data_IF_823425152100
#
_entry.id   IF_823425152100
#
_cell.length_a   1.000
_cell.length_b   1.000
_cell.length_c   1.000
_cell.angle_alpha   90.00
_cell.angle_beta   90.00
_cell.angle_gamma   90.00
#
_symmetry.space_group_name_H-M   'P 1'
#
loop_
_entity.id
_entity.type
_entity.pdbx_description
1 polymer ?
#
# COMPACT_ATOMS: atom_id res chain seq x y z
N UNK A 1 19.65 2.54 -6.03
CA UNK A 1 18.45 1.09 -5.38
C UNK A 1 17.39 1.35 -6.15
N UNK A 2 16.96 0.55 -6.84
CA UNK A 2 16.13 0.26 -7.74
C UNK A 2 14.77 0.56 -7.40
N UNK A 3 13.98 1.71 -7.33
CA UNK A 3 12.24 1.56 -7.18
C UNK A 3 11.31 1.26 -8.23
N UNK A 4 10.52 0.24 -7.68
CA UNK A 4 8.97 -0.04 -8.37
C UNK A 4 7.91 0.23 -7.63
N UNK A 5 7.14 0.72 -8.37
CA UNK A 5 5.66 1.13 -8.02
C UNK A 5 4.52 0.69 -8.74
N UNK A 6 3.22 0.28 -8.20
CA UNK A 6 1.93 0.10 -9.13
C UNK A 6 0.98 0.75 -8.68
N UNK A 7 0.24 1.80 -9.80
CA UNK A 7 -1.12 2.00 -9.15
C UNK A 7 -2.32 1.36 -9.77
N UNK A 8 -3.16 1.21 -9.01
CA UNK A 8 -4.63 1.11 -9.66
C UNK A 8 -5.79 1.74 -9.57
N UNK A 9 -6.17 2.80 -10.48
CA UNK A 9 -7.70 3.52 -10.69
C UNK A 9 -8.74 2.85 -11.00
N UNK A 10 -9.84 3.10 -10.07
CA UNK A 10 -10.65 3.17 -10.29
C UNK A 10 -11.75 4.30 -10.53
N UNK A 11 -13.12 4.28 -11.46
CA UNK A 11 -13.88 5.18 -12.05
C UNK A 11 -14.37 5.36 -10.89
N UNK A 12 -15.04 4.81 -9.91
CA UNK A 12 -15.73 5.09 -8.80
C UNK A 12 -14.72 4.32 -7.34
N UNK A 13 -15.96 4.75 -6.12
CA UNK A 13 -15.19 4.40 -4.88
C UNK A 13 -15.65 2.89 -5.16
N UNK A 14 -14.71 1.59 -4.54
CA UNK A 14 -14.96 0.64 -4.14
C UNK A 14 -14.55 0.37 -2.57
N UNK A 15 -15.03 -0.97 -2.67
CA UNK A 15 -15.03 -1.13 -1.19
C UNK A 15 -13.68 -1.99 -1.16
N UNK A 16 -13.18 -2.46 -2.66
CA UNK A 16 -11.73 -4.07 -2.42
C UNK A 16 -11.42 -3.37 -2.95
N UNK A 17 -10.10 -3.56 -2.90
CA UNK A 17 -8.90 -3.80 -3.69
C UNK A 17 -8.01 -4.41 -3.72
N UNK A 18 -8.15 -4.73 -5.42
CA UNK A 18 -7.50 -5.88 -6.29
C UNK A 18 -6.29 -5.27 -7.43
N UNK A 19 -5.26 -6.28 -7.33
CA UNK A 19 -4.42 -6.07 -8.38
C UNK A 19 -4.57 -7.48 -9.15
N UNK A 20 -4.04 -7.48 -10.37
CA UNK A 20 -3.23 -8.50 -10.80
C UNK A 20 -1.72 -9.08 -10.24
N UNK A 21 -1.96 -10.09 -10.17
CA UNK A 21 -1.18 -11.45 -9.36
C UNK A 21 -0.27 -12.65 -9.66
N UNK A 22 0.99 -12.73 -9.93
CA UNK A 22 1.31 -14.23 -10.11
C UNK A 22 1.91 -14.77 -8.60
N UNK A 23 1.37 -15.69 -8.73
CA UNK A 23 1.81 -16.59 -7.47
C UNK A 23 2.96 -17.74 -8.49
N UNK A 24 4.46 -18.20 -7.72
CA UNK A 24 5.09 -18.46 -8.11
C UNK A 24 5.86 -19.43 -7.41
N UNK A 25 5.88 -20.57 -7.71
CA UNK A 25 6.52 -21.80 -6.51
C UNK A 25 8.07 -21.23 -6.62
N UNK A 26 8.62 -21.46 -5.80
CA UNK A 26 10.46 -20.88 -5.44
C UNK A 26 11.34 -21.78 -6.22
N UNK A 27 10.79 -23.06 -5.74
CA UNK A 27 11.47 -24.50 -6.72
C UNK A 27 11.46 -24.94 -7.80
N UNK A 28 10.07 -24.67 -8.12
CA UNK A 28 9.86 -25.56 -9.69
C UNK A 28 9.61 -24.32 -10.40
N UNK A 29 9.80 -23.10 -10.47
CA UNK A 29 9.17 -21.84 -11.27
C UNK A 29 7.76 -21.89 -11.86
N UNK A 30 7.13 -23.07 -11.32
CA UNK A 30 5.75 -22.90 -11.93
C UNK A 30 4.92 -21.73 -11.45
N UNK A 31 4.12 -20.92 -12.53
CA UNK A 31 2.97 -20.06 -11.96
C UNK A 31 2.05 -20.07 -12.36
N UNK A 32 0.99 -19.28 -11.10
CA UNK A 32 -0.43 -19.11 -11.10
C UNK A 32 -0.67 -17.43 -11.20
N UNK A 33 -1.43 -16.88 -12.47
CA UNK A 33 -1.72 -15.94 -12.58
C UNK A 33 -2.87 -16.12 -12.28
N UNK A 34 -3.12 -14.69 -10.90
CA UNK A 34 -4.35 -14.26 -10.33
C UNK A 34 -4.82 -12.85 -9.81
N UNK A 35 -5.86 -12.72 -9.29
CA UNK A 35 -6.29 -11.17 -8.42
C UNK A 35 -5.40 -11.27 -7.42
N UNK A 36 -4.92 -10.46 -6.41
CA UNK A 36 -4.87 -9.94 -5.04
C UNK A 36 -5.35 -9.09 -4.70
N UNK A 37 -6.31 -9.34 -3.50
CA UNK A 37 -7.10 -8.75 -2.49
C UNK A 37 -6.29 -7.99 -1.65
N UNK A 38 -5.99 -6.56 -1.59
CA UNK A 38 -5.54 -6.20 -0.78
C UNK A 38 -6.37 -6.12 0.33
N UNK A 39 -5.11 -6.14 1.94
CA UNK A 39 -5.98 -6.74 3.16
C UNK A 39 -5.02 -6.27 4.17
N UNK A 40 -5.07 -4.79 4.66
CA UNK A 40 -4.26 -4.51 6.06
C UNK A 40 -4.98 -4.87 7.22
N UNK A 41 -6.16 -5.58 7.10
CA UNK A 41 -6.70 -6.40 8.09
C UNK A 41 -5.60 -7.60 8.73
N UNK A 42 -5.05 -8.53 7.56
CA UNK A 42 -3.96 -9.36 7.35
C UNK A 42 -3.16 -9.69 7.48
N UNK A 43 -2.19 -9.86 8.82
CA UNK A 43 -1.45 -10.04 9.58
C UNK A 43 -0.41 -11.04 8.48
N UNK A 44 -0.62 -11.80 8.14
CA UNK A 44 0.20 -12.06 7.08
C UNK A 44 -0.69 -12.16 5.75
N UNK A 45 -0.25 -13.12 4.12
CA UNK A 45 -0.76 -12.88 2.87
C UNK A 45 -1.41 -14.72 2.71
N UNK A 46 -2.47 -14.43 2.07
CA UNK A 46 -3.25 -15.90 2.26
C UNK A 46 -3.62 -16.58 0.72
N UNK A 47 -2.88 -17.71 0.16
CA UNK A 47 -3.60 -18.29 -0.59
C UNK A 47 -4.28 -19.56 -0.88
N UNK A 48 -5.39 -20.16 -1.96
CA UNK A 48 -6.26 -20.85 -1.82
C UNK A 48 -5.64 -22.32 -1.67
N UNK A 49 -5.93 -22.76 -0.95
CA UNK A 49 -5.56 -24.70 -1.37
C UNK A 49 -5.35 -25.08 -2.39
N UNK A 50 -6.27 -24.52 -3.76
CA UNK A 50 -6.78 -24.66 -4.62
C UNK A 50 -5.07 -24.11 -5.78
N UNK A 51 -5.03 -22.78 -4.97
CA UNK A 51 -3.28 -22.47 -5.65
C UNK A 51 -2.12 -23.33 -5.51
N UNK A 52 -2.26 -23.17 -4.12
CA UNK A 52 -1.38 -24.41 -3.00
C UNK A 52 -0.61 -26.09 -3.92
N UNK A 53 -2.15 -26.47 -4.07
CA UNK A 53 -2.19 -28.31 -5.24
C UNK A 53 -1.88 -27.32 -6.74
N UNK A 54 -2.22 -26.81 -7.39
CA UNK A 54 -2.03 -26.46 -8.16
C UNK A 54 -0.33 -25.83 -8.65
N UNK A 55 -0.04 -24.96 -8.13
CA UNK A 55 1.57 -25.20 -7.98
C UNK A 55 2.59 -26.09 -6.91
N UNK A 56 1.74 -26.90 -6.41
CA UNK A 56 2.87 -28.48 -5.96
C UNK A 56 3.31 -27.78 -5.00
N UNK A 57 3.35 -26.75 -3.71
CA UNK A 57 3.38 -26.10 -3.14
C UNK A 57 4.25 -26.94 -1.99
N UNK A 58 5.37 -27.16 -1.57
CA UNK A 58 5.54 -27.98 -0.63
C UNK A 58 5.33 -27.39 1.08
N UNK A 59 4.52 -27.80 1.92
CA UNK A 59 4.28 -27.37 3.00
C UNK A 59 5.59 -27.19 3.56
N UNK A 60 5.89 -26.00 4.86
CA UNK A 60 7.16 -25.61 4.94
C UNK A 60 7.18 -25.52 6.67
N UNK A 61 6.22 -25.45 7.23
CA UNK A 61 5.45 -25.49 8.17
C UNK A 61 4.29 -25.44 8.88
N UNK A 62 3.38 -25.49 9.69
CA UNK A 62 2.02 -25.45 10.35
C UNK A 62 1.73 -24.27 11.30
N UNK A 63 0.99 -23.46 10.98
CA UNK A 63 0.40 -22.24 12.19
C UNK A 63 -1.12 -22.09 12.51
N UNK A 64 -1.22 -21.57 13.69
CA UNK A 64 -2.54 -21.27 14.21
C UNK A 64 -2.84 -19.74 13.80
N UNK A 65 -4.11 -20.24 13.18
CA UNK A 65 -4.82 -18.72 12.41
C UNK A 65 -5.82 -18.09 13.02
N UNK A 66 -5.65 -16.98 13.40
CA UNK A 66 -7.13 -17.02 14.50
C UNK A 66 -7.42 -15.68 13.27
N UNK A 67 -8.96 -15.86 12.64
CA UNK A 67 -10.17 -14.88 11.60
C UNK A 67 -10.94 -14.60 12.04
N UNK A 68 -12.19 -14.16 11.69
CA UNK A 68 -13.41 -13.61 12.28
C UNK A 68 -14.02 -15.44 12.94
N UNK A 69 -13.47 -16.31 12.17
CA UNK A 69 -14.71 -17.57 12.88
C UNK A 69 -13.70 -18.01 13.79
N UNK A 70 -12.95 -17.76 14.16
CA UNK A 70 -12.33 -17.77 15.57
C UNK A 70 -10.65 -18.54 15.44
N UNK A 71 -10.01 -19.19 15.91
CA UNK A 71 -9.10 -19.86 15.50
C UNK A 71 -9.15 -21.26 15.11
N UNK A 72 -8.37 -21.39 14.00
CA UNK A 72 -8.04 -22.59 13.18
C UNK A 72 -6.51 -23.16 13.91
N UNK A 73 -6.70 -24.02 14.07
CA UNK A 73 -5.32 -24.58 14.46
C UNK A 73 -4.60 -25.42 13.14
N UNK A 74 -3.40 -25.89 13.25
CA UNK A 74 -3.01 -26.55 12.15
C UNK A 74 -2.68 -26.27 10.86
N UNK A 75 -2.97 -24.65 10.38
CA UNK A 75 -2.89 -24.53 9.13
C UNK A 75 -2.10 -24.30 8.37
N UNK A 76 -1.58 -24.77 7.04
CA UNK A 76 -0.55 -24.91 6.40
C UNK A 76 0.23 -23.87 5.68
N UNK A 77 1.87 -23.45 5.64
CA UNK A 77 2.26 -22.49 5.54
C UNK A 77 3.30 -22.78 4.29
N UNK A 78 3.37 -22.05 3.06
CA UNK A 78 4.05 -21.93 1.79
C UNK A 78 5.08 -21.08 2.15
N UNK A 79 6.02 -21.12 1.02
CA UNK A 79 6.40 -20.17 0.91
C UNK A 79 6.74 -19.98 -0.62
N UNK A 80 6.48 -18.37 -1.22
CA UNK A 80 6.37 -18.20 -2.63
C UNK A 80 7.06 -17.12 -2.74
N UNK A 81 6.81 -16.78 -4.19
CA UNK A 81 7.57 -15.52 -4.94
C UNK A 81 5.97 -15.16 -5.58
N UNK A 82 6.06 -13.72 -5.24
CA UNK A 82 4.73 -13.03 -5.75
C UNK A 82 5.11 -11.78 -6.95
N UNK A 83 4.67 -11.90 -7.65
CA UNK A 83 5.02 -11.11 -8.84
C UNK A 83 3.77 -9.93 -8.73
N UNK A 84 3.66 -8.68 -8.76
CA UNK A 84 3.32 -7.75 -8.72
C UNK A 84 3.43 -6.38 -9.94
N UNK A 85 2.45 -5.88 -11.06
CA UNK A 85 2.73 -4.83 -11.27
C UNK A 85 3.18 -5.13 -12.81
N UNK A 86 2.93 -5.69 -13.10
CA UNK A 86 3.42 -6.16 -14.86
C UNK A 86 5.25 -6.93 -14.49
N UNK A 87 5.18 -7.28 -13.36
CA UNK A 87 6.43 -7.78 -13.61
C UNK A 87 7.23 -7.49 -12.92
N UNK A 88 7.37 -6.01 -12.44
CA UNK A 88 8.07 -4.89 -12.25
C UNK A 88 8.54 -5.11 -10.26
N UNK A 89 7.55 -5.91 -9.98
CA UNK A 89 7.86 -6.01 -8.00
C UNK A 89 7.30 -7.35 -8.06
N UNK A 90 8.64 -8.08 -7.08
CA UNK A 90 8.67 -9.30 -6.89
C UNK A 90 9.07 -9.61 -5.17
N UNK A 91 8.72 -10.25 -4.28
CA UNK A 91 8.38 -9.94 -3.33
C UNK A 91 8.11 -11.36 -2.63
N UNK A 92 9.49 -12.06 -1.89
CA UNK A 92 9.64 -13.66 -1.39
C UNK A 92 8.33 -13.41 -0.76
N UNK A 93 7.38 -14.18 0.07
CA UNK A 93 6.69 -14.19 1.66
C UNK A 93 6.11 -15.71 2.22
N UNK A 94 6.05 -15.69 3.04
CA UNK A 94 5.09 -16.92 3.71
C UNK A 94 3.94 -16.40 3.33
N UNK A 95 2.97 -17.35 3.05
CA UNK A 95 1.94 -17.21 2.94
C UNK A 95 0.78 -18.30 3.62
N UNK A 96 -0.37 -18.23 4.44
CA UNK A 96 -0.96 -19.49 4.80
C UNK A 96 -2.15 -19.86 4.23
N UNK A 97 -2.83 -20.91 4.03
CA UNK A 97 -3.78 -21.81 3.43
C UNK A 97 -5.35 -21.21 4.03
N UNK A 98 -6.05 -21.12 2.52
CA UNK A 98 -7.53 -20.92 3.14
C UNK A 98 -8.10 -21.90 2.01
N UNK A 99 -9.40 -22.19 2.55
CA UNK A 99 -10.06 -22.63 1.68
C UNK A 99 -10.79 -21.95 0.25
N UNK A 100 -11.05 -21.23 0.61
CA UNK A 100 -11.67 -19.92 -0.18
C UNK A 100 -11.48 -17.96 0.20
N UNK A 101 -11.21 -17.24 -0.95
CA UNK A 101 -11.21 -16.25 -0.81
C UNK A 101 -11.77 -15.24 -1.65
N UNK A 102 -13.34 -15.79 -2.42
CA UNK A 102 -13.96 -15.11 -2.65
C UNK A 102 -15.18 -16.63 -3.98
N UNK A 103 -16.41 -16.01 -3.14
CA UNK A 103 -17.80 -16.69 -3.91
C UNK A 103 -17.35 -17.40 -4.89
N UNK A 104 -16.99 -17.11 -6.24
CA UNK A 104 -16.58 -17.29 -6.82
C UNK A 104 -15.33 -18.31 -7.46
N UNK A 105 -14.55 -18.42 -6.33
CA UNK A 105 -13.41 -18.77 -6.70
C UNK A 105 -12.72 -18.49 -8.11
N UNK A 106 -12.38 -17.03 -8.01
CA UNK A 106 -11.51 -16.30 -8.88
C UNK A 106 -10.39 -16.21 -8.44
N UNK A 107 -10.38 -15.56 -7.40
CA UNK A 107 -9.36 -14.95 -6.23
C UNK A 107 -8.49 -16.28 -5.40
N UNK A 108 -7.09 -16.65 -5.88
CA UNK A 108 -6.41 -17.18 -5.13
C UNK A 108 -5.49 -16.94 -4.43
N UNK A 109 -5.23 -15.98 -4.43
CA UNK A 109 -4.18 -14.62 -3.17
C UNK A 109 -5.09 -13.56 -2.22
N UNK A 110 -4.86 -13.51 -1.04
CA UNK A 110 -4.51 -12.13 -0.27
C UNK A 110 -3.44 -11.67 0.16
N UNK A 111 -3.24 -10.09 -0.24
CA UNK A 111 -2.56 -9.84 0.15
C UNK A 111 -2.22 -8.97 1.71
N UNK A 112 -1.35 -9.40 2.50
CA UNK A 112 -1.23 -9.02 3.85
C UNK A 112 -0.19 -7.94 4.40
N UNK A 113 -0.12 -7.69 5.10
CA UNK A 113 0.81 -7.09 5.94
C UNK A 113 1.98 -6.77 6.18
N UNK A 114 2.63 -8.64 5.71
CA UNK A 114 3.85 -9.18 5.74
C UNK A 114 4.52 -8.77 4.20
N UNK A 115 3.57 -8.31 2.82
CA UNK A 115 3.95 -7.58 2.07
C UNK A 115 4.09 -6.27 1.91
N UNK A 116 2.84 -5.72 2.64
CA UNK A 116 2.62 -4.33 2.41
C UNK A 116 3.43 -3.87 3.34
N UNK A 117 3.63 -4.09 4.27
CA UNK A 117 4.97 -3.38 5.40
C UNK A 117 6.55 -3.19 4.98
N UNK A 118 6.69 -4.05 3.26
CA UNK A 118 7.63 -4.00 2.94
C UNK A 118 8.05 -2.67 1.63
N UNK A 119 7.19 -1.34 1.93
CA UNK A 119 7.13 -0.42 0.99
C UNK A 119 5.85 0.58 1.66
N UNK A 120 5.56 1.63 0.88
CA UNK A 120 4.59 2.69 1.32
C UNK A 120 3.01 2.24 0.24
N UNK A 121 1.87 1.96 0.96
CA UNK A 121 0.81 1.58 0.77
C UNK A 121 -0.26 2.55 0.78
N UNK A 122 -0.92 3.09 -0.21
CA UNK A 122 -1.91 4.32 0.24
C UNK A 122 -2.83 4.17 -0.71
N UNK A 123 -4.00 4.63 -0.35
CA UNK A 123 -5.75 4.82 -0.95
C UNK A 123 -5.75 6.29 -0.97
N UNK A 124 -6.68 7.11 -1.98
CA UNK A 124 -6.81 8.14 -2.02
C UNK A 124 -8.49 7.95 -2.96
N UNK A 125 -8.90 8.92 -2.35
CA UNK A 125 -10.47 8.58 -3.27
C UNK A 125 -11.05 10.17 -3.31
N UNK A 126 -9.53 10.74 -3.81
CA UNK A 126 -9.93 11.74 -4.59
C UNK A 126 -11.11 12.03 -5.81
N UNK A 127 -12.23 13.56 -5.81
CA UNK A 127 -13.26 13.26 -6.69
C UNK A 127 -14.18 12.53 -6.90
N UNK A 128 -14.10 11.10 -5.90
CA UNK A 128 -15.45 10.32 -5.56
C UNK A 128 -14.42 9.04 -6.72
N UNK A 129 -13.45 9.09 -6.66
CA UNK A 129 -12.32 7.57 -7.85
C UNK A 129 -12.01 7.15 -7.01
N UNK A 130 -11.52 6.05 -6.47
CA UNK A 130 -10.12 5.21 -5.83
C UNK A 130 -9.29 5.06 -6.16
N UNK A 131 -8.17 5.61 -5.95
CA UNK A 131 -6.58 4.97 -6.51
C UNK A 131 -6.10 4.55 -5.27
N UNK A 132 -5.92 2.78 -5.56
CA UNK A 132 -4.69 2.64 -4.83
C UNK A 132 -2.91 2.93 -5.55
N UNK A 133 -1.95 3.10 -4.60
CA UNK A 133 -0.81 2.99 -4.79
C UNK A 133 0.06 2.12 -4.08
N UNK A 134 0.65 1.24 -4.19
CA UNK A 134 1.87 0.64 -3.75
C UNK A 134 3.29 1.08 -4.37
N UNK A 135 4.26 1.00 -3.92
CA UNK A 135 5.58 0.94 -3.75
C UNK A 135 6.51 0.38 -3.04
N UNK A 136 7.99 -0.02 -3.86
CA UNK A 136 9.19 -0.91 -2.98
C UNK A 136 10.23 -0.38 -3.33
N UNK A 137 10.99 0.03 -2.19
CA UNK A 137 11.37 -0.13 -0.78
C UNK A 137 10.52 1.08 -0.26
N UNK A 138 9.82 1.51 0.69
CA UNK A 138 9.27 2.86 1.47
C UNK A 138 10.59 3.88 1.31
N UNK A 139 9.87 5.32 0.98
CA UNK A 139 10.83 6.49 0.60
C UNK A 139 10.68 7.06 1.37
N UNK A 140 9.14 7.66 2.13
CA UNK A 140 8.58 8.74 2.88
C UNK A 140 7.69 8.30 3.81
N UNK A 141 7.70 8.90 4.90
CA UNK A 141 6.32 9.03 5.76
C UNK A 141 5.52 9.73 5.11
N UNK A 142 4.13 8.99 4.93
CA UNK A 142 2.59 9.89 4.38
C UNK A 142 1.85 9.94 5.91
N UNK A 143 1.50 11.17 6.12
CA UNK A 143 1.62 11.92 7.54
C UNK A 143 0.62 13.12 7.53
N UNK A 144 -0.94 13.36 6.85
CA UNK A 144 -1.67 14.04 6.72
C UNK A 144 -1.79 14.69 7.86
N UNK A 145 -1.87 14.72 9.29
CA UNK A 145 -1.81 15.48 10.46
C UNK A 145 -0.33 16.30 10.49
N UNK A 146 0.52 15.92 10.60
CA UNK A 146 1.95 16.50 10.59
C UNK A 146 1.95 17.51 8.93
N UNK A 147 1.32 17.15 7.87
CA UNK A 147 1.01 18.05 6.57
C UNK A 147 0.29 18.82 6.90
N UNK A 148 -0.51 18.78 7.53
CA UNK A 148 -2.12 19.57 7.70
C UNK A 148 -1.37 20.50 9.22
N UNK A 149 -0.71 20.40 9.87
CA UNK A 149 -0.15 21.03 11.03
C UNK A 149 1.01 22.12 10.14
N UNK A 150 1.73 21.90 9.67
CA UNK A 150 3.16 22.61 8.79
C UNK A 150 1.84 23.47 7.74
N UNK A 151 1.01 23.04 7.19
CA UNK A 151 0.54 23.99 6.23
C UNK A 151 -0.71 24.97 7.03
N UNK A 152 -1.40 24.69 8.03
CA UNK A 152 -1.88 25.60 8.52
C UNK A 152 -0.85 26.76 9.69
N UNK A 153 0.41 26.48 10.19
CA UNK A 153 1.81 27.32 10.24
C UNK A 153 2.02 28.26 9.32
N UNK A 154 2.07 27.72 8.00
CA UNK A 154 2.78 28.48 6.93
C UNK A 154 1.70 29.28 6.41
N UNK A 155 0.12 29.22 6.41
CA UNK A 155 -1.33 29.92 6.59
C UNK A 155 -0.54 31.20 7.56
N UNK A 156 -0.68 30.69 8.82
CA UNK A 156 -0.32 32.19 9.52
C UNK A 156 0.81 33.15 9.48
N UNK A 157 1.92 32.20 8.74
CA UNK A 157 3.08 33.17 8.30
C UNK A 157 2.10 34.12 7.37
N UNK A 158 1.63 33.61 6.30
CA UNK A 158 1.25 34.63 4.99
C UNK A 158 0.52 35.72 5.38
N UNK A 159 -0.51 34.95 6.62
CA UNK A 159 -1.46 36.40 6.92
C UNK A 159 -0.67 37.42 7.50
N UNK A 160 0.27 36.91 8.63
CA UNK A 160 1.43 38.13 8.76
C UNK A 160 1.77 38.87 7.77
N UNK A 161 2.30 38.54 6.60
CA UNK A 161 2.72 38.75 5.45
C UNK A 161 2.13 39.70 5.00
N UNK A 162 0.72 39.68 4.77
CA UNK A 162 -0.20 40.14 4.23
C UNK A 162 -0.37 41.45 5.08
N UNK A 163 -0.49 41.39 5.97
CA UNK A 163 -1.21 42.39 7.38
C UNK A 163 0.41 43.47 7.32
N UNK A 164 1.53 43.09 7.22
CA UNK A 164 2.50 43.91 7.51
C UNK A 164 3.02 44.34 6.19
N UNK A 165 2.33 44.17 4.62
CA UNK A 165 3.36 44.12 3.79
C UNK A 165 4.29 43.54 3.50
N UNK A 166 4.83 42.86 3.60
CA UNK A 166 6.50 42.01 3.35
C UNK A 166 5.94 41.48 2.28
N UNK A 167 6.50 41.81 1.41
CA UNK A 167 6.42 41.10 -0.35
C UNK A 167 7.44 39.93 -0.49
N UNK A 168 8.52 40.00 -0.34
CA UNK A 168 10.43 39.36 -0.09
C UNK A 168 10.51 38.38 0.85
N UNK A 169 10.89 38.86 2.51
CA UNK A 169 11.01 38.17 3.25
C UNK A 169 9.91 37.40 3.83
N UNK A 170 10.07 36.44 4.36
CA UNK A 170 9.18 35.47 5.68
C UNK A 170 8.86 35.88 6.55
N UNK A 171 7.72 36.34 6.77
CA UNK A 171 7.57 36.88 8.60
C UNK A 171 7.71 36.23 9.71
N UNK A 172 7.99 35.00 9.49
CA UNK A 172 8.32 34.13 10.73
C UNK A 172 9.70 34.57 11.23
N UNK A 173 10.75 35.59 10.25
CA UNK A 173 12.18 36.05 11.51
C UNK A 173 12.74 35.18 10.73
N UNK A 174 13.01 34.34 10.17
CA UNK A 174 14.39 33.30 9.48
C UNK A 174 15.38 34.06 8.37
N UNK A 175 14.95 35.55 8.15
CA UNK A 175 15.49 35.91 6.99
C UNK A 175 15.53 35.26 5.45
N UNK A 176 14.90 34.71 5.13
CA UNK A 176 14.85 33.74 4.11
C UNK A 176 13.14 34.64 3.49
N UNK A 177 13.78 34.22 2.04
CA UNK A 177 12.62 34.50 1.12
C UNK A 177 11.52 34.19 1.18
N UNK A 178 9.99 34.86 1.26
CA UNK A 178 8.61 34.00 1.82
C UNK A 178 8.37 32.48 1.11
N UNK A 179 8.79 32.26 -0.40
CA UNK A 179 8.75 31.61 -1.50
C UNK A 179 9.35 30.34 -1.25
N UNK A 180 10.60 30.51 -0.54
CA UNK A 180 11.13 29.38 -0.01
C UNK A 180 11.42 29.07 1.28
N UNK A 181 10.23 29.25 1.81
CA UNK A 181 10.04 29.24 3.69
C UNK A 181 8.71 28.91 3.65
N UNK A 182 7.73 29.63 4.41
CA UNK A 182 6.49 29.38 4.26
C UNK A 182 5.26 29.49 3.63
N UNK A 183 6.52 30.47 2.08
CA UNK A 183 5.34 30.24 0.96
C UNK A 183 5.45 28.87 0.45
N UNK A 184 5.98 28.26 0.44
CA UNK A 184 6.29 26.86 0.06
C UNK A 184 5.45 25.64 0.82
N UNK A 185 4.15 25.89 1.07
CA UNK A 185 3.52 24.99 1.37
C UNK A 185 2.28 24.66 0.19
N UNK A 186 2.25 23.24 0.57
CA UNK A 186 1.42 22.34 -0.62
C UNK A 186 0.30 22.65 -1.37
N UNK A 187 -0.65 23.04 0.09
CA UNK A 187 -2.24 23.70 0.09
C UNK A 187 -1.64 24.92 -0.40
N UNK A 188 -1.14 25.62 -1.12
CA UNK A 188 -0.78 27.00 -1.40
C UNK A 188 -2.92 27.78 -1.58
N UNK A 189 -2.81 28.95 -0.76
CA UNK A 189 -4.16 29.43 -0.87
C UNK A 189 -4.17 30.17 -2.85
N UNK A 190 -4.32 29.23 -3.61
CA UNK A 190 -4.81 29.92 -4.98
C UNK A 190 -5.56 31.17 -4.65
N UNK A 191 -4.83 32.34 -4.64
CA UNK A 191 -6.07 33.48 -4.72
C UNK A 191 -7.26 33.35 -4.01
#
# INVERSE_FOLDING_TARGET
>A
MKIHALARRYPTLVNRIESAAVIINPDTHDELATNGIWDTGATNSVITKKAAQKLKLPIREFTDVHGVGGLIPDVPVYLVDIRLNNENIVVRARVTECEDLSIDGQIDMLIGMNIIRQGDFAISNYEGKTTMTFRVPSLSCIDYVKEIEDNNRFFKIHEINVRNHVTDKCGCGSGKLYKNCHGSGIYNPQE
#
